data_IF_641529291009
#
_entry.id   IF_641529291009
#
_cell.length_a   1.000
_cell.length_b   1.000
_cell.length_c   1.000
_cell.angle_alpha   90.00
_cell.angle_beta   90.00
_cell.angle_gamma   90.00
#
_symmetry.space_group_name_H-M   'P 1'
#
loop_
_entity.id
_entity.type
_entity.pdbx_description
1 polymer ?
#
# COMPACT_ATOMS: atom_id res chain seq x y z
N UNK A 1 -3.97 21.05 58.16
CA UNK A 1 -3.36 20.36 57.64
C UNK A 1 -2.33 20.92 56.41
N UNK A 2 -1.14 21.71 56.34
CA UNK A 2 -0.41 22.09 55.07
C UNK A 2 -0.32 21.38 53.94
N UNK A 3 -0.96 21.33 52.44
CA UNK A 3 -0.39 20.56 51.93
C UNK A 3 1.00 21.34 51.48
N UNK A 4 2.19 20.37 51.51
CA UNK A 4 3.84 20.86 51.09
C UNK A 4 3.18 19.92 49.72
N UNK A 5 3.50 21.22 48.74
CA UNK A 5 3.45 21.05 47.15
C UNK A 5 4.54 21.24 47.02
N UNK A 6 5.15 19.70 46.82
CA UNK A 6 6.54 19.45 46.58
C UNK A 6 7.12 19.90 45.61
N UNK A 7 6.67 20.21 44.39
CA UNK A 7 7.29 20.57 43.14
C UNK A 7 7.31 22.18 43.12
N UNK A 8 7.56 22.97 44.20
CA UNK A 8 7.98 24.36 44.15
C UNK A 8 8.97 24.78 45.12
N UNK A 9 9.17 25.48 45.43
CA UNK A 9 10.53 26.16 46.35
C UNK A 9 9.95 27.77 45.85
N UNK A 10 9.87 29.16 46.92
CA UNK A 10 10.38 30.17 47.48
C UNK A 10 11.98 30.51 47.48
N UNK A 11 11.90 31.95 47.12
CA UNK A 11 13.67 32.54 47.41
C UNK A 11 13.13 33.30 48.45
N UNK A 12 13.97 34.11 49.54
CA UNK A 12 13.87 35.22 50.21
C UNK A 12 13.14 35.74 50.37
N UNK A 13 13.16 37.11 48.84
CA UNK A 13 11.77 37.57 48.22
C UNK A 13 10.19 37.12 48.62
N UNK A 14 9.57 35.53 48.23
CA UNK A 14 8.98 34.73 48.21
C UNK A 14 8.59 34.33 46.92
N UNK A 15 9.03 34.66 45.79
CA UNK A 15 9.26 34.32 44.47
C UNK A 15 8.75 32.58 44.44
N UNK A 16 8.38 32.18 44.05
CA UNK A 16 7.97 30.84 43.97
C UNK A 16 8.09 30.59 42.32
N UNK A 17 9.32 29.38 42.94
CA UNK A 17 9.94 28.53 41.28
C UNK A 17 8.93 26.74 41.32
N UNK A 18 8.95 26.44 40.34
CA UNK A 18 8.89 24.92 40.08
C UNK A 18 9.67 24.05 40.03
N UNK A 19 9.92 23.29 41.17
CA UNK A 19 10.96 22.13 40.37
C UNK A 19 10.97 21.35 39.02
N UNK A 20 9.69 20.97 38.82
CA UNK A 20 9.94 20.30 36.94
C UNK A 20 9.50 21.28 36.37
N UNK A 21 10.50 21.22 35.38
CA UNK A 21 10.56 21.58 33.76
C UNK A 21 9.43 21.05 33.26
N UNK A 22 8.82 21.47 32.86
CA UNK A 22 7.05 20.86 32.36
C UNK A 22 7.46 20.31 30.74
N UNK A 23 8.48 21.42 30.32
CA UNK A 23 8.67 21.47 28.66
C UNK A 23 9.91 20.05 28.84
N UNK A 24 11.03 19.70 29.52
CA UNK A 24 11.74 18.90 29.50
C UNK A 24 11.05 17.37 29.71
N UNK A 25 9.62 17.44 30.82
CA UNK A 25 9.06 16.15 31.05
C UNK A 25 8.28 15.97 29.59
N UNK A 26 7.45 17.06 29.57
CA UNK A 26 6.89 16.49 28.06
C UNK A 26 7.57 15.94 26.75
N UNK A 27 8.73 16.61 26.86
CA UNK A 27 10.18 15.83 25.50
C UNK A 27 10.47 14.41 25.82
N UNK A 28 10.65 14.23 27.46
CA UNK A 28 11.11 13.15 27.69
C UNK A 28 10.41 11.84 27.16
N UNK A 29 9.14 12.07 27.79
CA UNK A 29 7.45 11.68 27.31
C UNK A 29 6.80 11.20 25.72
N UNK A 30 7.29 12.47 24.90
CA UNK A 30 7.13 12.31 23.52
C UNK A 30 7.92 11.16 23.71
N UNK A 31 9.90 11.43 24.03
CA UNK A 31 10.86 10.13 22.87
C UNK A 31 10.63 8.88 23.57
N UNK A 32 9.67 9.04 24.81
CA UNK A 32 9.94 7.39 25.14
C UNK A 32 8.66 6.19 24.46
N UNK A 33 7.65 7.56 24.44
CA UNK A 33 6.45 7.17 23.28
C UNK A 33 6.96 6.76 22.06
N UNK A 34 8.43 7.44 21.19
CA UNK A 34 8.77 7.16 20.39
C UNK A 34 9.61 6.26 20.05
N UNK A 35 10.46 5.78 21.31
CA UNK A 35 11.51 4.65 21.64
C UNK A 35 10.27 3.28 21.61
N UNK A 36 9.35 3.36 22.27
CA UNK A 36 8.65 2.15 22.05
C UNK A 36 7.65 1.68 21.36
N UNK A 37 7.31 2.83 20.60
CA UNK A 37 6.96 2.76 19.12
C UNK A 37 7.70 1.87 18.00
N UNK A 38 8.56 2.61 18.13
CA UNK A 38 10.14 1.90 17.56
C UNK A 38 10.47 0.23 17.67
N UNK A 39 10.41 -0.02 19.34
CA UNK A 39 10.47 -1.21 19.23
C UNK A 39 9.84 -1.64 19.06
N UNK A 40 8.17 -1.87 19.19
CA UNK A 40 6.84 -2.51 18.48
C UNK A 40 7.12 -2.50 16.97
N UNK A 41 8.07 -2.18 16.31
CA UNK A 41 7.98 -2.04 15.07
C UNK A 41 8.55 -3.11 14.70
N UNK A 42 10.27 -3.10 15.42
CA UNK A 42 11.12 -4.16 15.62
C UNK A 42 10.93 -5.33 15.81
N UNK A 43 9.98 -6.08 16.60
CA UNK A 43 9.54 -6.57 17.32
C UNK A 43 8.18 -7.34 16.60
N UNK A 44 7.39 -6.22 15.40
CA UNK A 44 6.14 -6.72 15.00
C UNK A 44 5.33 -7.02 15.64
N UNK A 45 5.02 -6.01 16.57
CA UNK A 45 4.18 -5.91 17.67
C UNK A 45 3.03 -4.85 17.45
N UNK A 46 3.74 -3.37 16.62
CA UNK A 46 3.16 -2.21 16.16
C UNK A 46 1.79 -2.84 15.33
N UNK A 47 0.91 -2.27 15.62
CA UNK A 47 -0.64 -2.57 15.56
C UNK A 47 -1.14 -1.19 14.91
N UNK A 48 -0.33 0.25 14.55
CA UNK A 48 -0.64 1.08 13.52
C UNK A 48 -1.26 2.07 14.63
N UNK A 49 -1.67 3.28 14.28
CA UNK A 49 -2.27 4.65 15.04
C UNK A 49 -3.18 4.92 13.62
N UNK A 50 -4.38 5.45 13.57
CA UNK A 50 -4.98 5.90 12.81
C UNK A 50 -4.76 7.41 12.74
N UNK A 51 -4.05 8.04 11.50
CA UNK A 51 -3.96 9.08 11.37
C UNK A 51 -4.48 10.02 11.79
N UNK A 52 -5.67 9.88 11.49
CA UNK A 52 -7.00 11.04 11.80
C UNK A 52 -7.32 11.57 13.53
N UNK A 53 -6.60 10.55 14.13
CA UNK A 53 -6.33 10.67 15.27
C UNK A 53 -5.09 11.17 16.38
N UNK A 54 -3.80 10.72 15.31
CA UNK A 54 -2.30 11.19 15.48
C UNK A 54 -2.37 12.81 15.37
N UNK A 55 -3.00 12.84 14.11
CA UNK A 55 -2.72 14.36 13.65
C UNK A 55 -4.02 15.22 13.80
N UNK A 56 -4.90 14.95 14.57
CA UNK A 56 -6.35 15.76 14.60
C UNK A 56 -5.88 17.09 14.31
N UNK A 57 -4.93 17.62 15.71
CA UNK A 57 -4.92 19.14 15.22
C UNK A 57 -4.22 19.69 14.24
N UNK A 58 -3.56 19.00 13.64
CA UNK A 58 -2.55 19.08 12.37
C UNK A 58 -3.95 19.21 11.15
N UNK A 59 -4.59 18.20 10.90
CA UNK A 59 -5.53 18.06 10.15
C UNK A 59 -6.71 18.67 10.05
N UNK A 60 -7.36 19.73 11.30
CA UNK A 60 -8.21 20.27 11.61
C UNK A 60 -9.37 20.13 10.82
N UNK A 61 -10.00 21.44 10.40
CA UNK A 61 -10.93 21.34 9.53
C UNK A 61 -10.49 20.85 8.00
N UNK A 62 -9.82 20.65 7.95
CA UNK A 62 -8.97 20.07 6.38
C UNK A 62 -9.38 18.81 5.96
N UNK A 63 -9.82 17.94 5.17
CA UNK A 63 -10.18 16.62 4.43
C UNK A 63 -8.49 16.18 4.23
N UNK A 64 -8.60 14.20 5.39
CA UNK A 64 -7.62 13.76 5.42
C UNK A 64 -6.43 14.05 4.55
N UNK A 65 -7.18 13.36 3.37
CA UNK A 65 -6.27 13.32 1.87
C UNK A 65 -5.96 14.18 1.29
N UNK A 66 -6.26 15.66 1.50
CA UNK A 66 -5.79 16.47 0.73
C UNK A 66 -4.93 16.97 2.23
N UNK A 67 -4.88 16.65 3.46
CA UNK A 67 -3.78 17.11 4.05
C UNK A 67 -2.64 16.08 4.08
N UNK A 68 -2.82 14.54 3.62
CA UNK A 68 -1.69 14.08 3.36
C UNK A 68 -1.13 13.87 2.29
N UNK A 69 -1.92 14.58 1.19
CA UNK A 69 -1.31 15.21 -0.20
C UNK A 69 -0.48 16.08 0.12
N UNK A 70 -0.43 17.47 0.83
CA UNK A 70 0.11 18.45 1.48
C UNK A 70 1.43 18.20 1.60
N UNK A 71 1.24 17.22 2.92
CA UNK A 71 3.08 16.64 3.21
C UNK A 71 3.78 15.70 2.90
N UNK A 72 2.77 14.89 1.96
CA UNK A 72 3.30 14.25 1.14
C UNK A 72 4.28 14.52 0.25
N UNK A 73 3.69 16.03 -0.52
CA UNK A 73 4.63 16.67 -1.52
C UNK A 73 5.55 17.61 -1.18
N UNK A 74 5.40 17.73 0.14
CA UNK A 74 6.28 18.32 0.98
C UNK A 74 7.86 17.88 1.37
N UNK A 75 7.41 16.10 0.97
CA UNK A 75 8.72 15.84 1.86
C UNK A 75 8.93 15.58 3.67
N UNK A 76 7.31 15.76 3.60
CA UNK A 76 7.16 16.26 5.42
C UNK A 76 6.42 14.32 6.06
N UNK A 77 6.93 13.68 6.41
CA UNK A 77 7.03 12.90 7.05
C UNK A 77 6.95 12.64 8.74
N UNK A 78 7.45 13.23 9.37
CA UNK A 78 7.40 13.36 10.42
C UNK A 78 6.21 13.09 11.39
N UNK A 79 6.60 11.74 12.07
CA UNK A 79 6.01 11.78 13.46
C UNK A 79 5.01 10.59 12.75
N UNK A 80 4.94 10.12 11.63
CA UNK A 80 4.44 9.11 10.67
C UNK A 80 5.20 8.00 10.69
N UNK A 81 4.80 6.93 10.65
CA UNK A 81 5.30 5.70 10.63
C UNK A 81 4.75 4.22 9.87
N UNK A 82 5.42 3.46 9.29
CA UNK A 82 5.15 2.33 8.86
C UNK A 82 3.67 1.98 9.78
N UNK A 83 2.90 1.25 8.70
CA UNK A 83 1.64 0.55 9.53
C UNK A 83 0.58 1.80 10.11
N UNK A 84 0.94 3.02 10.41
CA UNK A 84 0.07 4.01 10.32
C UNK A 84 -1.29 3.87 9.41
N UNK A 85 -2.40 4.27 9.73
CA UNK A 85 -3.65 3.61 8.86
C UNK A 85 -4.44 4.79 8.84
N UNK A 86 -4.98 4.83 7.46
CA UNK A 86 -6.86 5.60 6.99
C UNK A 86 -7.37 4.52 7.10
N UNK A 87 -8.49 4.62 7.44
CA UNK A 87 -9.90 3.56 6.76
C UNK A 87 -10.51 4.44 5.90
N UNK A 88 -10.72 3.65 4.67
CA UNK A 88 -11.24 4.52 3.45
C UNK A 88 -12.38 3.47 3.15
N UNK A 89 -13.58 4.60 3.17
CA UNK A 89 -15.17 4.10 2.71
C UNK A 89 -15.12 3.84 1.09
N UNK A 90 -15.54 2.49 0.59
CA UNK A 90 -15.68 2.71 -0.48
C UNK A 90 -17.27 2.27 -0.85
N UNK A 91 -17.02 2.55 -2.12
CA UNK A 91 -19.18 3.28 -2.07
C UNK A 91 -19.35 1.96 -3.07
N UNK A 92 -20.57 1.72 -2.62
CA UNK A 92 -21.30 0.31 -3.62
C UNK A 92 -21.21 0.75 -5.20
N UNK A 93 -20.28 -0.18 -5.97
CA UNK A 93 -20.76 -0.12 -7.75
C UNK A 93 -21.30 -1.74 -7.92
N UNK A 94 -21.62 -1.25 -9.71
CA UNK A 94 -21.57 -2.60 -9.47
C UNK A 94 -21.43 -4.13 -9.94
N UNK A 95 -19.55 -3.53 -9.75
CA UNK A 95 -18.61 -4.69 -9.23
C UNK A 95 -18.01 -4.49 -8.21
N UNK A 96 -18.32 -3.74 -7.17
CA UNK A 96 -17.61 -3.18 -6.09
C UNK A 96 -18.65 -3.29 -4.95
N UNK A 97 -18.77 -4.17 -3.97
CA UNK A 97 -19.92 -3.88 -2.34
C UNK A 97 -19.35 -2.63 -1.82
N UNK A 98 -20.11 -2.40 -0.78
CA UNK A 98 -19.96 -1.00 -0.06
C UNK A 98 -18.43 -1.84 0.55
N UNK A 99 -18.02 -1.04 1.50
CA UNK A 99 -17.13 -2.01 2.07
C UNK A 99 -16.21 -1.01 2.66
N UNK A 100 -15.41 -1.06 3.99
CA UNK A 100 -14.06 -0.01 4.31
C UNK A 100 -12.97 -0.93 4.59
N UNK A 101 -12.31 -0.58 4.12
CA UNK A 101 -10.90 -0.99 3.50
C UNK A 101 -9.62 0.33 4.54
N UNK A 102 -8.68 -0.70 5.13
CA UNK A 102 -7.71 -0.27 6.09
C UNK A 102 -6.63 -0.43 5.41
N UNK A 103 -6.05 1.12 4.93
CA UNK A 103 -4.50 1.40 4.27
C UNK A 103 -3.68 1.59 4.84
N UNK A 104 -2.93 0.85 5.23
CA UNK A 104 -1.66 0.74 6.00
C UNK A 104 -0.52 1.79 4.95
N UNK A 105 0.35 2.90 5.67
CA UNK A 105 1.50 3.41 4.97
C UNK A 105 2.64 2.07 5.36
N UNK A 106 2.67 2.03 3.76
CA UNK A 106 3.70 0.64 3.68
C UNK A 106 4.85 1.25 3.01
N UNK A 107 5.18 2.39 2.26
CA UNK A 107 6.68 2.80 2.44
C UNK A 107 6.57 4.43 2.35
N UNK A 108 7.53 5.42 2.56
CA UNK A 108 7.62 6.71 2.32
C UNK A 108 8.84 6.16 1.39
N UNK A 109 8.26 7.57 0.20
CA UNK A 109 9.27 7.54 -1.03
C UNK A 109 10.11 6.09 -1.60
N UNK A 110 9.53 5.41 -2.03
CA UNK A 110 9.89 4.15 -2.29
C UNK A 110 10.57 4.14 -3.99
N UNK A 111 9.78 5.03 -4.80
CA UNK A 111 10.69 5.48 -5.84
C UNK A 111 11.26 7.06 -6.21
N UNK A 112 11.44 7.35 -5.07
CA UNK A 112 11.69 9.01 -5.18
C UNK A 112 12.51 9.37 -6.15
N UNK A 113 12.75 10.36 -7.05
CA UNK A 113 13.49 10.70 -8.05
C UNK A 113 14.00 8.91 -8.90
N UNK A 114 13.15 8.86 -9.28
CA UNK A 114 12.97 7.23 -9.74
C UNK A 114 12.51 7.29 -11.52
N UNK A 115 12.42 6.55 -12.01
CA UNK A 115 11.64 6.39 -13.43
C UNK A 115 12.13 7.27 -14.41
N UNK A 116 11.65 6.79 -15.67
CA UNK A 116 11.60 7.68 -16.77
C UNK A 116 11.54 8.98 -16.59
N UNK A 117 10.80 9.71 -15.78
CA UNK A 117 10.65 10.83 -15.19
C UNK A 117 10.68 10.53 -14.05
N UNK A 118 11.66 11.55 -13.44
CA UNK A 118 11.48 11.73 -11.83
C UNK A 118 10.51 11.83 -10.97
N UNK A 119 9.87 10.79 -10.16
CA UNK A 119 8.81 11.39 -9.09
C UNK A 119 9.05 11.80 -7.95
N UNK A 120 8.33 13.25 -7.62
CA UNK A 120 8.57 13.84 -6.21
C UNK A 120 7.77 12.60 -5.21
N UNK A 121 8.02 13.66 -4.13
CA UNK A 121 7.59 12.70 -2.40
C UNK A 121 6.52 12.21 -3.03
N UNK A 122 6.00 10.75 -2.14
CA UNK A 122 5.23 10.45 -2.22
C UNK A 122 4.78 9.29 -0.67
N UNK A 123 3.95 8.66 -0.45
CA UNK A 123 3.52 8.05 -0.06
C UNK A 123 2.97 6.48 -0.38
N UNK A 124 3.56 5.33 0.08
CA UNK A 124 2.58 3.96 -0.35
C UNK A 124 1.64 3.64 0.70
N UNK A 125 0.53 3.50 -0.42
CA UNK A 125 -0.71 2.61 0.76
C UNK A 125 -1.11 1.17 0.43
N UNK A 126 -1.18 0.39 1.21
CA UNK A 126 -1.46 -0.91 0.92
C UNK A 126 -2.13 -0.89 1.93
N UNK A 127 -3.85 -1.85 1.34
CA UNK A 127 -4.90 -2.09 2.41
C UNK A 127 -4.39 -3.66 3.07
N UNK A 128 -4.71 -3.66 4.48
CA UNK A 128 -4.18 -5.02 5.50
C UNK A 128 -5.31 -6.33 4.71
N UNK A 129 -6.33 -5.97 4.12
CA UNK A 129 -6.73 -7.07 3.65
C UNK A 129 -7.24 -6.71 2.20
N UNK A 130 -7.32 -7.70 1.29
CA UNK A 130 -7.38 -7.91 0.12
C UNK A 130 -9.02 -7.32 -0.25
N UNK A 131 -9.55 -6.45 -1.47
CA UNK A 131 -10.99 -6.09 -1.39
C UNK A 131 -11.96 -7.04 -1.52
N UNK A 132 -12.98 -7.48 -1.86
CA UNK A 132 -13.97 -8.01 -1.93
C UNK A 132 -14.43 -7.43 -3.36
N UNK A 133 -14.92 -8.13 -3.95
CA UNK A 133 -15.93 -8.20 -5.20
C UNK A 133 -16.92 -8.49 -5.26
N UNK A 134 -18.01 -7.76 -6.21
CA UNK A 134 -19.79 -8.35 -6.33
C UNK A 134 -19.68 -8.04 -8.03
N UNK A 135 -20.93 -8.49 -8.33
CA UNK A 135 -21.45 -8.08 -9.78
C UNK A 135 -20.68 -9.39 -10.56
N UNK A 136 -21.48 -8.76 -11.52
CA UNK A 136 -20.97 -10.00 -12.80
C UNK A 136 -19.56 -10.62 -12.89
N UNK A 137 -18.77 -9.58 -12.50
CA UNK A 137 -16.84 -10.03 -12.77
C UNK A 137 -16.43 -10.46 -11.34
N UNK A 138 -17.37 -10.83 -10.47
CA UNK A 138 -17.17 -11.63 -9.43
C UNK A 138 -17.03 -13.16 -9.50
N UNK A 139 -16.05 -14.04 -9.15
CA UNK A 139 -16.02 -15.49 -9.01
C UNK A 139 -16.34 -15.65 -7.67
N UNK A 140 -16.53 -17.00 -7.12
CA UNK A 140 -16.90 -17.86 -6.40
C UNK A 140 -17.90 -16.56 -4.81
N UNK A 141 -18.48 -16.18 -5.25
CA UNK A 141 -19.18 -15.11 -4.67
C UNK A 141 -18.42 -14.04 -4.17
N UNK A 142 -17.21 -13.85 -4.28
CA UNK A 142 -16.46 -12.64 -3.66
C UNK A 142 -14.94 -11.75 -4.15
N UNK A 143 -14.61 -13.29 -5.11
CA UNK A 143 -13.04 -13.29 -5.61
C UNK A 143 -13.12 -12.50 -6.95
N UNK A 144 -11.98 -12.46 -7.51
CA UNK A 144 -11.93 -11.80 -9.46
C UNK A 144 -10.79 -13.12 -9.74
N UNK A 145 -10.95 -13.32 -11.39
CA UNK A 145 -9.72 -14.14 -11.39
C UNK A 145 -8.89 -12.84 -12.15
N UNK A 146 -7.30 -13.19 -12.08
CA UNK A 146 -6.35 -11.75 -12.60
C UNK A 146 -6.78 -11.89 -14.17
N UNK A 147 -7.30 -12.74 -15.33
CA UNK A 147 -7.57 -12.47 -16.09
C UNK A 147 -8.69 -14.02 -16.98
N UNK A 148 -9.96 -13.37 -17.17
CA UNK A 148 -10.90 -13.80 -17.40
C UNK A 148 -10.69 -15.02 -18.58
N UNK A 149 -9.65 -14.40 -19.87
CA UNK A 149 -9.85 -15.18 -21.42
C UNK A 149 -8.33 -16.75 -20.72
N UNK A 150 -7.76 -16.56 -19.49
CA UNK A 150 -6.88 -18.02 -19.26
C UNK A 150 -5.74 -17.68 -20.21
N UNK A 151 -5.24 -16.48 -20.36
CA UNK A 151 -3.97 -15.78 -21.20
C UNK A 151 -3.31 -15.20 -20.27
N UNK A 152 -2.28 -14.82 -20.15
CA UNK A 152 -0.86 -13.78 -19.54
C UNK A 152 -0.22 -13.00 -20.55
N UNK A 153 -0.60 -13.21 -21.83
CA UNK A 153 0.47 -12.81 -22.66
C UNK A 153 -0.36 -10.94 -23.14
N UNK A 154 0.17 -10.20 -23.44
CA UNK A 154 -0.23 -8.98 -23.91
C UNK A 154 -0.50 -9.31 -25.95
N UNK A 155 -0.84 -8.01 -26.02
CA UNK A 155 -1.57 -8.73 -27.42
C UNK A 155 -0.72 -7.54 -28.58
N UNK A 156 -0.99 -7.24 -29.59
CA UNK A 156 -0.05 -6.22 -30.89
C UNK A 156 -0.18 -4.91 -30.07
N UNK A 157 -1.43 -4.56 -29.61
CA UNK A 157 -1.38 -2.98 -29.07
C UNK A 157 -1.13 -2.76 -27.62
N UNK A 158 -1.46 -3.75 -26.98
CA UNK A 158 -0.78 -3.71 -25.49
C UNK A 158 0.15 -5.14 -24.96
N UNK A 159 1.38 -4.72 -25.04
CA UNK A 159 2.35 -5.85 -24.62
C UNK A 159 2.36 -6.46 -23.41
N UNK A 160 1.96 -5.75 -22.06
CA UNK A 160 2.06 -5.50 -21.15
C UNK A 160 0.64 -6.43 -20.62
N UNK A 161 0.86 -7.49 -19.90
CA UNK A 161 -0.29 -8.70 -19.55
C UNK A 161 -0.96 -7.92 -18.93
N UNK A 162 -0.77 -7.07 -17.83
CA UNK A 162 -1.33 -6.91 -16.44
C UNK A 162 -2.18 -5.70 -16.84
N UNK A 163 -1.98 -4.57 -17.72
CA UNK A 163 -2.80 -3.90 -18.58
C UNK A 163 -3.75 -4.23 -19.23
N UNK A 164 -3.97 -5.54 -19.86
CA UNK A 164 -4.87 -5.97 -20.22
C UNK A 164 -5.90 -7.63 -19.31
N UNK A 165 -5.64 -7.02 -18.13
CA UNK A 165 -5.78 -8.69 -17.07
C UNK A 165 -7.50 -7.77 -16.42
N UNK A 166 -7.98 -9.04 -16.20
CA UNK A 166 -9.74 -8.53 -15.56
C UNK A 166 -9.11 -7.87 -14.12
N UNK A 167 -8.51 -8.20 -13.47
CA UNK A 167 -7.76 -7.31 -12.30
C UNK A 167 -7.26 -5.40 -12.52
N UNK A 168 -6.30 -5.34 -13.40
CA UNK A 168 -6.42 -3.66 -13.73
C UNK A 168 -7.77 -3.36 -14.07
N UNK A 169 -8.01 -3.93 -15.57
CA UNK A 169 -9.65 -3.30 -15.77
C UNK A 169 -10.61 -3.12 -14.38
N UNK A 170 -10.78 -3.58 -13.65
CA UNK A 170 -11.57 -3.87 -12.48
C UNK A 170 -10.98 -2.88 -11.79
N UNK A 171 -9.32 -2.93 -11.09
CA UNK A 171 -8.89 -1.89 -10.75
C UNK A 171 -9.45 -0.02 -10.62
N UNK A 172 -9.13 -0.08 -12.47
CA UNK A 172 -9.29 1.02 -12.88
C UNK A 172 -10.51 1.45 -13.24
N UNK A 173 -11.75 0.40 -13.83
CA UNK A 173 -13.58 0.91 -14.09
C UNK A 173 -14.20 0.72 -13.29
N UNK A 174 -14.01 -0.11 -11.98
CA UNK A 174 -15.01 -0.27 -11.23
C UNK A 174 -14.25 0.28 -9.44
N UNK A 175 -13.27 -0.26 -9.10
CA UNK A 175 -12.78 0.25 -7.69
C UNK A 175 -12.38 1.81 -7.32
N UNK A 176 -11.50 2.01 -8.37
CA UNK A 176 -10.79 3.91 -8.73
C UNK A 176 -12.17 4.65 -8.53
N UNK A 177 -13.13 4.24 -9.22
CA UNK A 177 -14.40 5.14 -9.41
C UNK A 177 -15.25 4.98 -7.97
N UNK A 178 -14.99 4.07 -7.15
CA UNK A 178 -15.67 3.67 -5.68
C UNK A 178 -15.34 4.37 -4.81
N UNK A 179 -13.94 4.52 -4.85
CA UNK A 179 -13.26 5.49 -3.68
C UNK A 179 -13.66 6.42 -3.90
N UNK A 180 -13.75 7.84 -2.20
CA UNK A 180 -13.88 9.31 -2.01
C UNK A 180 -13.20 9.66 -3.20
N UNK A 181 -14.01 10.91 -3.72
CA UNK A 181 -13.74 11.63 -4.42
C UNK A 181 -12.39 12.63 -4.10
N UNK A 182 -12.25 13.09 -2.98
CA UNK A 182 -11.31 13.72 -2.05
C UNK A 182 -9.94 12.63 -1.98
N UNK A 183 -9.96 11.58 -1.82
CA UNK A 183 -9.00 10.54 -1.77
C UNK A 183 -8.29 10.25 -3.19
N UNK A 184 -9.60 10.26 -4.59
CA UNK A 184 -9.33 9.99 -5.74
C UNK A 184 -7.99 11.17 -5.98
N UNK A 185 -8.20 12.63 -5.47
CA UNK A 185 -7.71 13.86 -5.86
C UNK A 185 -6.05 14.02 -5.48
N UNK A 186 -6.46 13.02 -4.24
CA UNK A 186 -5.00 13.37 -3.64
C UNK A 186 -3.97 12.37 -4.22
N UNK A 187 -4.60 10.89 -4.73
CA UNK A 187 -3.76 9.61 -5.33
C UNK A 187 -2.95 10.34 -6.81
N UNK A 188 -1.72 9.84 -6.83
CA UNK A 188 -0.81 10.20 -8.25
C UNK A 188 -1.23 8.75 -8.92
N UNK A 189 -1.01 9.35 -10.22
CA UNK A 189 -0.30 8.12 -11.57
C UNK A 189 0.64 7.53 -11.36
N UNK A 190 0.91 5.77 -10.84
CA UNK A 190 1.89 5.00 -10.78
C UNK A 190 2.65 4.59 -12.31
N UNK A 191 3.43 5.24 -12.59
CA UNK A 191 4.38 5.00 -14.04
C UNK A 191 5.53 3.95 -13.26
N UNK A 192 5.47 2.95 -14.35
CA UNK A 192 6.69 1.88 -14.01
C UNK A 192 6.98 1.23 -15.06
N UNK A 193 8.47 0.53 -14.47
CA UNK A 193 8.81 -0.22 -15.81
C UNK A 193 8.19 -1.53 -15.82
N UNK A 194 7.52 -2.25 -17.17
CA UNK A 194 6.62 -2.84 -16.74
C UNK A 194 6.79 -3.81 -17.73
N UNK A 195 6.48 -5.14 -17.49
CA UNK A 195 7.03 -6.55 -18.32
C UNK A 195 6.21 -6.61 -19.26
N UNK A 196 6.62 -6.72 -20.64
CA UNK A 196 6.16 -7.25 -21.61
C UNK A 196 6.24 -8.50 -21.76
N UNK A 197 5.70 -9.61 -22.47
CA UNK A 197 4.94 -10.75 -22.97
C UNK A 197 4.23 -10.88 -24.01
N UNK A 198 4.67 -10.42 -25.16
CA UNK A 198 4.07 -10.42 -26.17
C UNK A 198 4.88 -11.36 -27.72
N UNK A 199 4.13 -11.71 -27.97
CA UNK A 199 4.91 -12.38 -29.84
C UNK A 199 4.03 -12.59 -31.12
N UNK A 200 3.83 -12.21 -32.34
CA UNK A 200 3.02 -12.66 -32.92
C UNK A 200 2.76 -13.41 -33.57
N UNK A 201 3.58 -14.77 -33.58
CA UNK A 201 4.12 -15.88 -33.84
C UNK A 201 3.55 -17.13 -32.83
N UNK A 202 3.62 -17.03 -31.19
CA UNK A 202 3.56 -17.92 -30.50
C UNK A 202 3.15 -17.22 -28.99
N UNK A 203 2.91 -18.07 -28.04
CA UNK A 203 2.03 -17.29 -27.33
C UNK A 203 3.19 -18.14 -25.78
N UNK A 204 4.29 -16.84 -25.56
CA UNK A 204 5.21 -16.90 -24.07
C UNK A 204 4.77 -17.08 -23.56
N UNK A 205 5.34 -18.19 -22.71
CA UNK A 205 6.00 -18.30 -20.77
C UNK A 205 6.79 -17.74 -20.71
N UNK A 206 7.73 -16.99 -21.10
CA UNK A 206 8.59 -15.86 -20.27
C UNK A 206 8.01 -14.19 -21.01
N UNK A 207 8.32 -13.94 -20.21
CA UNK A 207 8.49 -11.99 -20.11
C UNK A 207 9.70 -11.95 -21.11
N UNK A 208 9.56 -11.02 -22.12
CA UNK A 208 10.79 -11.04 -23.47
C UNK A 208 11.22 -9.60 -23.22
N UNK A 209 10.53 -8.35 -22.78
CA UNK A 209 11.18 -6.98 -22.81
C UNK A 209 10.40 -6.64 -21.39
N UNK A 210 10.89 -5.01 -21.36
CA UNK A 210 10.15 -4.22 -20.33
C UNK A 210 9.50 -3.05 -21.33
N UNK A 211 8.35 -1.99 -21.12
CA UNK A 211 8.62 -1.02 -21.18
C UNK A 211 8.27 0.10 -19.92
N UNK A 212 8.60 1.36 -20.17
CA UNK A 212 7.92 2.36 -19.22
C UNK A 212 6.30 2.67 -19.81
N UNK A 213 5.06 1.98 -18.71
CA UNK A 213 3.73 2.51 -18.62
C UNK A 213 2.99 2.59 -17.52
N UNK A 214 2.08 3.12 -17.68
CA UNK A 214 1.29 4.13 -16.34
C UNK A 214 0.09 2.86 -15.87
N UNK A 215 0.38 2.45 -14.84
CA UNK A 215 -0.32 1.50 -14.66
C UNK A 215 -1.79 2.02 -13.69
N UNK A 216 -2.08 3.39 -13.77
CA UNK A 216 -3.18 4.11 -13.19
C UNK A 216 -3.08 4.43 -11.93
N UNK A 217 -4.26 5.38 -11.31
CA UNK A 217 -4.10 5.70 -9.90
C UNK A 217 -4.15 4.67 -8.91
N UNK A 218 -4.56 3.10 -9.40
CA UNK A 218 -4.60 2.27 -8.21
C UNK A 218 -3.81 0.79 -9.29
N UNK A 219 -3.46 0.31 -8.23
CA UNK A 219 -2.31 -1.23 -8.99
C UNK A 219 -2.54 -2.17 -7.86
N UNK A 220 -2.78 -3.68 -8.53
CA UNK A 220 -2.08 -4.83 -7.36
C UNK A 220 -0.63 -4.26 -7.44
N UNK A 221 -0.07 -5.23 -6.57
CA UNK A 221 1.39 -4.94 -5.93
C UNK A 221 2.76 -5.82 -7.25
N UNK A 222 3.69 -5.51 -7.23
CA UNK A 222 4.71 -6.97 -7.58
C UNK A 222 5.18 -7.47 -6.71
N UNK A 223 5.53 -9.14 -7.38
CA UNK A 223 6.74 -9.70 -6.77
C UNK A 223 7.63 -9.20 -5.60
N UNK A 224 7.90 -8.19 -6.14
CA UNK A 224 8.87 -7.12 -6.10
C UNK A 224 8.57 -6.34 -4.69
N UNK A 225 7.52 -5.85 -4.84
CA UNK A 225 6.95 -4.71 -3.97
C UNK A 225 6.69 -5.14 -2.74
N UNK A 226 6.32 -6.49 -2.85
CA UNK A 226 5.84 -7.75 -1.28
C UNK A 226 7.16 -8.15 -0.86
N UNK A 227 7.86 -9.18 -2.10
CA UNK A 227 8.80 -10.22 -1.40
C UNK A 227 10.37 -9.65 -1.73
N UNK A 228 10.48 -8.67 -1.94
CA UNK A 228 11.83 -7.83 -2.47
C UNK A 228 12.56 -9.01 -3.75
N UNK A 229 11.99 -9.53 -4.11
CA UNK A 229 12.54 -10.51 -5.52
C UNK A 229 11.21 -11.28 -6.30
N UNK A 230 11.76 -11.51 -7.11
CA UNK A 230 10.76 -12.45 -8.31
C UNK A 230 10.90 -13.71 -8.11
N UNK A 231 10.08 -14.60 -7.36
CA UNK A 231 9.77 -15.78 -6.75
C UNK A 231 9.19 -16.54 -7.61
N UNK A 232 8.28 -16.26 -8.35
CA UNK A 232 7.83 -17.07 -9.31
C UNK A 232 7.81 -16.15 -10.99
N UNK A 233 7.84 -15.04 -10.94
CA UNK A 233 8.36 -14.32 -12.11
C UNK A 233 8.92 -14.55 -12.92
N UNK A 234 9.14 -13.95 -14.39
CA UNK A 234 10.23 -14.13 -15.11
C UNK A 234 11.30 -12.86 -14.41
N UNK A 235 12.73 -13.38 -13.99
CA UNK A 235 13.32 -12.81 -13.60
C UNK A 235 14.12 -11.88 -14.29
N UNK A 236 14.64 -10.62 -14.04
CA UNK A 236 14.67 -9.44 -14.49
C UNK A 236 13.48 -8.44 -15.22
N UNK A 237 12.58 -9.07 -15.82
CA UNK A 237 11.51 -8.34 -16.25
C UNK A 237 10.64 -8.10 -15.34
N UNK A 238 10.31 -8.94 -14.48
CA UNK A 238 9.20 -9.13 -13.64
C UNK A 238 9.77 -7.91 -12.09
N UNK A 239 10.82 -7.87 -11.90
CA UNK A 239 11.03 -6.89 -11.16
C UNK A 239 11.12 -5.57 -12.03
N UNK A 240 11.58 -4.59 -12.78
CA UNK A 240 11.56 -3.89 -13.82
C UNK A 240 12.10 -2.84 -12.97
N UNK A 241 11.73 -1.79 -12.49
CA UNK A 241 12.13 -0.60 -11.20
C UNK A 241 12.11 -0.61 -9.97
N UNK A 242 10.80 -1.69 -9.67
CA UNK A 242 10.24 -1.95 -7.76
C UNK A 242 11.10 -2.48 -7.06
N UNK A 243 10.99 -1.62 -5.74
CA UNK A 243 11.13 -1.81 -4.48
C UNK A 243 10.53 -2.88 -3.74
N UNK A 244 11.30 -3.61 -2.27
CA UNK A 244 10.33 -3.95 -1.55
C UNK A 244 9.76 -2.77 -0.22
N UNK A 245 8.65 -2.64 -0.35
CA UNK A 245 8.10 -1.88 0.59
C UNK A 245 8.16 -2.41 2.51
N UNK A 246 8.75 -1.65 2.57
CA UNK A 246 9.18 -1.51 4.20
C UNK A 246 8.09 -2.43 5.41
N UNK A 247 7.03 -2.05 4.91
CA UNK A 247 5.88 -2.84 5.84
C UNK A 247 6.00 -4.48 5.04
N UNK A 248 6.67 -5.45 4.17
CA UNK A 248 6.50 -6.80 4.41
C UNK A 248 7.86 -7.02 4.73
N UNK A 249 8.62 -6.38 5.74
CA UNK A 249 9.42 -6.95 6.58
C UNK A 249 9.84 -8.68 6.68
N UNK A 250 8.29 -9.07 7.41
CA UNK A 250 8.17 -11.05 7.34
C UNK A 250 7.16 -11.43 6.84
N UNK A 251 6.82 -12.65 7.00
CA UNK A 251 5.63 -13.29 6.80
C UNK A 251 4.49 -13.35 7.52
N UNK A 252 4.71 -12.33 8.42
CA UNK A 252 3.32 -12.20 9.28
C UNK A 252 2.99 -10.68 8.53
N UNK A 253 3.39 -10.34 8.42
CA UNK A 253 3.05 -8.75 7.86
C UNK A 253 2.82 -8.75 6.61
N UNK A 254 3.33 -9.99 5.63
CA UNK A 254 2.33 -9.84 4.56
C UNK A 254 1.30 -10.68 4.53
N UNK A 255 0.64 -11.51 5.46
CA UNK A 255 -0.83 -11.59 5.77
C UNK A 255 -1.70 -10.81 6.73
N UNK A 256 -0.91 -10.24 7.51
CA UNK A 256 -1.44 -8.74 8.56
C UNK A 256 -2.91 -9.83 8.62
N UNK A 257 -2.57 -10.70 9.29
CA UNK A 257 -3.98 -11.53 10.02
C UNK A 257 -4.84 -11.45 9.26
N UNK A 258 -4.98 -11.42 7.91
CA UNK A 258 -5.77 -12.37 6.94
C UNK A 258 -5.46 -12.88 6.00
N UNK A 259 -6.01 -14.41 6.22
CA UNK A 259 -5.50 -15.61 5.59
C UNK A 259 -6.25 -15.79 3.58
N UNK A 260 -6.03 -14.74 3.45
CA UNK A 260 -6.68 -14.81 2.23
C UNK A 260 -5.99 -14.34 1.34
N UNK A 261 -6.09 -15.08 -0.29
CA UNK A 261 -5.07 -15.02 -1.47
C UNK A 261 -5.42 -13.75 -2.01
N UNK A 262 -4.24 -13.31 -2.35
CA UNK A 262 -4.33 -11.90 -3.17
C UNK A 262 -3.43 -11.92 -4.57
N UNK A 263 -4.03 -11.34 -5.44
CA UNK A 263 -3.55 -11.16 -7.10
C UNK A 263 -2.32 -10.35 -6.81
N UNK A 264 -1.24 -10.56 -7.27
CA UNK A 264 -0.22 -9.70 -7.73
C UNK A 264 0.12 -9.06 -8.98
N UNK A 265 0.28 -7.75 -9.67
CA UNK A 265 0.29 -7.60 -11.21
C UNK A 265 1.23 -8.66 -11.96
N UNK A 266 2.56 -9.39 -10.97
CA UNK A 266 3.39 -9.90 -11.76
C UNK A 266 2.81 -11.35 -12.50
N UNK A 267 3.21 -11.72 -13.86
CA UNK A 267 2.82 -13.09 -14.36
C UNK A 267 4.25 -14.05 -13.87
N UNK A 268 3.52 -15.19 -14.04
CA UNK A 268 4.58 -16.01 -13.53
C UNK A 268 5.35 -16.80 -14.99
N UNK A 269 6.89 -16.63 -14.82
CA UNK A 269 7.78 -17.27 -15.82
C UNK A 269 7.61 -19.04 -15.54
N UNK A 270 7.36 -19.49 -16.37
CA UNK A 270 7.88 -20.75 -17.23
C UNK A 270 6.35 -21.30 -17.60
N UNK A 271 4.77 -19.99 -17.32
CA UNK A 271 3.84 -20.94 -18.02
C UNK A 271 3.01 -19.46 -18.64
N UNK A 272 2.29 -19.61 -19.85
CA UNK A 272 1.26 -18.77 -20.19
C UNK A 272 0.12 -18.59 -19.64
N UNK A 273 -0.28 -19.55 -18.68
CA UNK A 273 -1.70 -19.09 -18.34
C UNK A 273 -1.68 -19.11 -16.59
N UNK A 274 -0.65 -18.67 -15.48
CA UNK A 274 -0.70 -18.63 -14.29
C UNK A 274 -0.31 -17.09 -14.35
N UNK A 275 -0.35 -16.35 -12.96
CA UNK A 275 -0.22 -15.28 -12.43
C UNK A 275 0.25 -15.32 -11.09
N UNK A 276 1.44 -14.36 -10.81
CA UNK A 276 1.77 -14.45 -8.90
C UNK A 276 0.33 -13.95 -7.91
N UNK A 277 0.80 -14.28 -6.91
CA UNK A 277 -0.38 -14.11 -5.95
C UNK A 277 0.45 -14.31 -4.35
N UNK A 278 0.23 -13.78 -3.39
CA UNK A 278 0.40 -13.91 -2.11
C UNK A 278 -0.71 -15.04 -1.17
N UNK A 279 0.11 -16.28 -1.30
CA UNK A 279 -1.15 -17.23 -0.28
C UNK A 279 -1.47 -16.97 1.08
N UNK A 280 -2.50 -17.53 0.90
CA UNK A 280 -3.10 -17.35 2.26
C UNK A 280 -2.15 -17.59 3.80
N UNK A 281 -1.19 -18.10 3.14
CA UNK A 281 0.05 -18.27 4.28
C UNK A 281 1.06 -16.99 4.11
N UNK A 282 1.28 -16.66 3.09
CA UNK A 282 2.52 -15.50 3.17
C UNK A 282 3.39 -15.43 2.56
N UNK A 283 3.24 -17.06 1.84
CA UNK A 283 4.59 -17.65 0.94
C UNK A 283 4.21 -16.92 -0.76
N UNK A 284 4.79 -16.50 -1.56
CA UNK A 284 4.74 -16.37 -2.62
C UNK A 284 3.83 -17.74 -3.00
N UNK A 285 3.31 -17.64 -4.40
CA UNK A 285 2.63 -18.50 -5.17
C UNK A 285 2.10 -18.16 -6.46
N UNK A 286 2.01 -19.22 -7.13
CA UNK A 286 1.14 -18.81 -8.43
C UNK A 286 -0.09 -19.96 -9.17
N UNK A 287 -1.17 -19.43 -9.56
CA UNK A 287 -1.92 -19.97 -9.90
C UNK A 287 -2.77 -19.96 -11.47
N UNK A 288 -3.31 -20.50 -12.10
CA UNK A 288 -4.15 -20.73 -13.29
C UNK A 288 -4.86 -18.42 -13.05
N UNK A 289 -4.54 -17.79 -14.32
CA UNK A 289 -5.40 -16.66 -13.81
C UNK A 289 -6.53 -16.51 -14.02
N UNK A 290 -7.21 -17.80 -14.42
CA UNK A 290 -8.73 -18.05 -14.05
C UNK A 290 -8.95 -18.03 -12.76
N UNK A 291 -8.02 -18.45 -11.91
CA UNK A 291 -9.03 -19.32 -10.62
C UNK A 291 -9.55 -18.01 -9.57
N UNK A 292 -10.03 -18.86 -8.94
CA UNK A 292 -11.74 -17.87 -8.51
C UNK A 292 -11.60 -17.85 -6.95
N UNK A 293 -10.27 -18.27 -6.03
CA UNK A 293 -10.13 -18.07 -4.45
C UNK A 293 -9.08 -16.90 -4.04
N UNK A 294 -9.04 -16.14 -5.02
CA UNK A 294 -7.95 -14.94 -5.30
C UNK A 294 -8.81 -13.50 -5.28
N UNK A 295 -8.14 -12.69 -4.94
CA UNK A 295 -9.06 -11.24 -4.33
C UNK A 295 -7.74 -10.64 -5.18
N UNK A 296 -8.50 -9.09 -5.72
CA UNK A 296 -7.99 -7.89 -5.93
C UNK A 296 -7.10 -7.55 -4.65
N UNK A 297 -5.74 -6.58 -4.49
CA UNK A 297 -5.01 -6.34 -3.62
C UNK A 297 -4.96 -4.52 -4.18
N UNK A 298 -5.72 -3.47 -4.18
CA UNK A 298 -5.72 -2.23 -4.95
C UNK A 298 -4.97 -1.51 -3.86
N UNK A 299 -3.32 -0.97 -4.14
CA UNK A 299 -2.85 -0.17 -3.63
C UNK A 299 -2.88 1.27 -4.09
N UNK A 300 -2.24 2.06 -3.71
CA UNK A 300 -2.20 3.66 -3.85
C UNK A 300 -1.12 4.30 -3.78
N UNK A 301 -0.67 5.65 -3.89
CA UNK A 301 0.27 6.45 -3.88
C UNK A 301 -0.31 8.31 -3.64
N UNK A 302 -0.11 9.01 -2.65
CA UNK A 302 -0.40 10.12 -2.30
C UNK A 302 0.95 10.84 -2.47
N UNK A 303 0.92 12.14 -3.18
CA UNK A 303 1.91 12.72 -3.24
C UNK A 303 1.79 13.66 -4.00
#
# INVERSE_FOLDING_TARGET
MAEYNLNQFADDEGNIYNFSDPTARATSERADGVSERNRQLLIGSYGGRAISEVFASEIGSTNIYTWLKQRASAGNFAGMMIGDYVDVAVSQGTNVPAQTLRYQIAHFDPYYQCGDQPKGHHIAFVPMAPATVQGPKAVNSSYLPWRASGNNNGSAEEKHPYLLSTLHDWEINDFLPALPTELRNAIMNQRVLLEERYSSSETLTESSGFSWADLGKVWSPSEMEVYGCPVWGTKGYSVGFDCQFALFTDTAARINGNRVARWLRSVMGGSSSSACYVNSGGNANNNSVSHDWVRPWPCFLIG
#
